data_IF_781774904524
#
_entry.id   IF_781774904524
#
_cell.length_a   1.000
_cell.length_b   1.000
_cell.length_c   1.000
_cell.angle_alpha   90.00
_cell.angle_beta   90.00
_cell.angle_gamma   90.00
#
_symmetry.space_group_name_H-M   'P 1'
#
loop_
_entity.id
_entity.type
_entity.pdbx_description
1 polymer ?
#
# COMPACT_ATOMS: atom_id res chain seq x y z
N UNK A 1 13.33 -7.73 16.63
CA UNK A 1 13.57 -7.24 16.44
C UNK A 1 14.16 -6.46 15.24
N UNK A 2 13.56 -5.18 14.92
CA UNK A 2 13.14 -4.50 13.11
C UNK A 2 12.80 -3.24 13.79
N UNK A 3 12.60 -2.45 14.64
CA UNK A 3 12.41 -1.02 14.86
C UNK A 3 13.79 -0.11 14.33
N UNK A 4 14.91 -0.90 13.78
CA UNK A 4 16.36 -0.24 13.92
C UNK A 4 16.06 0.28 12.49
N UNK A 5 15.63 -0.25 11.28
CA UNK A 5 15.38 0.07 9.70
C UNK A 5 14.53 1.48 9.57
N UNK A 6 13.12 1.42 10.11
CA UNK A 6 12.74 2.68 9.89
C UNK A 6 12.90 3.98 9.67
N UNK A 7 13.40 4.01 11.26
CA UNK A 7 13.74 5.30 11.97
C UNK A 7 14.89 5.57 10.71
N UNK A 8 16.18 4.67 10.27
CA UNK A 8 17.26 4.63 9.18
C UNK A 8 16.86 5.75 8.09
N UNK A 9 15.99 5.03 7.42
CA UNK A 9 15.12 5.02 5.76
C UNK A 9 14.47 6.54 5.78
N UNK A 10 14.38 6.92 6.92
CA UNK A 10 13.59 8.24 7.52
C UNK A 10 15.01 9.53 7.72
N UNK A 11 15.38 9.29 8.86
CA UNK A 11 16.89 9.89 9.21
C UNK A 11 17.89 10.42 7.58
N UNK A 12 17.88 9.59 6.54
CA UNK A 12 18.34 9.10 5.53
C UNK A 12 17.93 10.09 4.05
N UNK A 13 16.35 10.28 3.55
CA UNK A 13 15.18 11.32 3.36
C UNK A 13 15.70 12.73 3.63
N UNK A 14 15.52 12.82 5.06
CA UNK A 14 15.50 14.07 5.66
C UNK A 14 16.92 14.86 5.15
N UNK A 15 18.30 14.11 5.56
CA UNK A 15 19.30 14.75 5.46
C UNK A 15 19.85 15.20 3.52
N UNK A 16 19.17 14.24 2.91
CA UNK A 16 19.18 14.13 1.34
C UNK A 16 18.22 16.07 1.03
N UNK A 17 17.38 15.53 1.69
CA UNK A 17 16.57 16.93 1.29
C UNK A 17 17.02 18.49 1.78
N UNK A 18 17.74 18.18 2.88
CA UNK A 18 18.89 19.27 3.33
C UNK A 18 19.57 19.64 2.26
N UNK A 19 20.26 18.69 2.28
CA UNK A 19 21.64 19.10 1.26
C UNK A 19 21.03 19.34 -0.25
N UNK A 20 20.19 19.43 -0.58
CA UNK A 20 19.63 19.40 -2.25
C UNK A 20 19.06 20.82 -1.87
N UNK A 21 19.34 21.82 -1.28
CA UNK A 21 18.78 23.35 -1.13
C UNK A 21 17.41 23.43 -1.22
N UNK A 22 16.32 22.29 -1.11
CA UNK A 22 15.04 22.68 -1.83
C UNK A 22 14.40 21.77 -1.10
N UNK A 23 14.13 21.78 0.40
CA UNK A 23 13.51 20.76 1.46
C UNK A 23 11.95 21.12 1.24
N UNK A 24 11.75 19.34 1.14
CA UNK A 24 10.39 19.10 0.66
C UNK A 24 9.87 19.01 1.98
N UNK A 25 8.60 19.42 2.03
CA UNK A 25 7.51 19.20 3.21
C UNK A 25 7.94 18.36 3.49
N UNK A 26 8.42 17.13 4.36
CA UNK A 26 8.23 16.21 4.31
C UNK A 26 7.18 16.03 5.82
N UNK A 27 6.08 14.91 5.87
CA UNK A 27 5.01 14.93 6.94
C UNK A 27 5.69 13.79 7.22
N UNK A 28 6.29 13.17 8.63
CA UNK A 28 5.49 11.77 8.67
C UNK A 28 4.41 11.10 8.96
N UNK A 29 3.73 10.28 7.94
CA UNK A 29 2.67 9.79 8.11
C UNK A 29 3.29 8.24 8.65
N UNK A 30 2.76 7.70 9.65
CA UNK A 30 2.84 6.42 10.13
C UNK A 30 1.47 5.85 9.89
N UNK A 31 2.03 5.35 9.11
CA UNK A 31 -0.29 4.44 8.79
C UNK A 31 0.46 2.90 9.29
N UNK A 32 -0.54 3.23 10.48
CA UNK A 32 -0.42 1.98 10.99
C UNK A 32 -1.43 0.77 10.12
N UNK A 33 -1.68 -0.33 9.91
CA UNK A 33 -2.16 -1.42 9.33
C UNK A 33 -2.65 -1.43 7.77
N UNK A 34 -1.17 -0.72 7.14
CA UNK A 34 -0.93 -0.54 5.75
C UNK A 34 -0.35 -2.00 5.38
N UNK A 35 -1.03 -2.64 4.52
CA UNK A 35 -0.60 -3.81 3.81
C UNK A 35 0.86 -3.81 3.23
N UNK A 36 1.53 -4.50 2.85
CA UNK A 36 3.02 -4.52 2.09
C UNK A 36 2.96 -4.36 0.85
N UNK A 37 3.85 -3.57 0.16
CA UNK A 37 4.05 -3.41 -1.10
C UNK A 37 3.83 -4.79 -1.68
N UNK A 38 4.08 -5.95 -1.25
CA UNK A 38 3.96 -7.15 -1.67
C UNK A 38 2.86 -7.97 -1.71
N UNK A 39 2.04 -7.43 -0.98
CA UNK A 39 0.24 -7.56 -0.38
C UNK A 39 -0.16 -6.87 -1.64
N UNK A 40 -0.31 -5.74 -2.08
CA UNK A 40 -0.81 -4.45 -2.60
C UNK A 40 -0.63 -4.81 -4.12
N UNK A 41 0.31 -5.22 -4.48
CA UNK A 41 0.48 -5.93 -6.28
C UNK A 41 0.21 -6.99 -6.14
N UNK A 42 0.60 -7.98 -5.22
CA UNK A 42 -0.83 -9.67 -5.19
C UNK A 42 -2.27 -9.16 -5.51
N UNK A 43 -3.26 -8.48 -4.62
CA UNK A 43 -4.48 -8.25 -4.79
C UNK A 43 -4.74 -7.47 -6.28
N UNK A 44 -3.71 -6.65 -6.45
CA UNK A 44 -4.17 -6.10 -8.04
C UNK A 44 -3.94 -6.83 -9.14
N UNK A 45 -2.97 -7.70 -8.70
CA UNK A 45 -3.01 -8.88 -10.02
C UNK A 45 -3.59 -9.63 -10.38
N UNK A 46 -4.46 -10.12 -8.56
CA UNK A 46 -5.72 -10.99 -8.52
C UNK A 46 -6.44 -10.45 -8.92
N UNK A 47 -7.02 -9.23 -8.97
CA UNK A 47 -7.95 -8.15 -10.12
C UNK A 47 -7.36 -8.01 -11.18
N UNK A 48 -6.67 -7.69 -11.50
CA UNK A 48 -7.02 -7.63 -13.17
C UNK A 48 -6.87 -8.78 -13.87
N UNK A 49 -6.19 -10.20 -13.13
CA UNK A 49 -6.28 -11.10 -13.90
C UNK A 49 -8.06 -11.44 -13.84
N UNK A 50 -8.55 -11.76 -12.86
CA UNK A 50 -10.27 -11.62 -12.71
C UNK A 50 -10.98 -10.20 -13.68
N UNK A 51 -10.37 -9.61 -13.33
CA UNK A 51 -11.17 -8.88 -14.27
C UNK A 51 -11.07 -9.21 -16.51
N UNK A 52 -10.22 -9.59 -16.40
CA UNK A 52 -9.74 -10.12 -17.94
C UNK A 52 -10.37 -11.20 -17.96
N UNK A 53 -10.79 -12.08 -17.02
CA UNK A 53 -11.57 -13.44 -17.29
C UNK A 53 -12.76 -13.31 -17.32
N UNK A 54 -13.14 -12.52 -17.04
CA UNK A 54 -15.10 -12.30 -16.95
C UNK A 54 -15.69 -11.22 -17.86
N UNK A 55 -14.81 -9.98 -18.44
CA UNK A 55 -16.01 -9.50 -19.18
C UNK A 55 -16.13 -8.41 -18.14
N UNK A 56 -16.61 -6.93 -18.77
CA UNK A 56 -16.80 -5.62 -17.81
C UNK A 56 -17.83 -6.32 -16.49
N UNK A 57 -18.89 -7.36 -16.60
CA UNK A 57 -19.69 -7.43 -15.88
C UNK A 57 -19.09 -7.99 -14.09
N UNK A 58 -18.00 -9.08 -14.39
CA UNK A 58 -17.23 -9.56 -13.38
C UNK A 58 -16.67 -8.38 -12.39
N UNK A 59 -15.93 -7.41 -12.61
CA UNK A 59 -15.54 -6.49 -11.80
C UNK A 59 -16.63 -5.95 -10.75
N UNK A 60 -17.53 -5.96 -10.68
CA UNK A 60 -18.69 -5.43 -10.14
C UNK A 60 -18.92 -6.63 -9.15
N UNK A 61 -19.01 -7.66 -9.12
CA UNK A 61 -19.41 -8.56 -8.40
C UNK A 61 -18.00 -8.88 -7.46
N UNK A 62 -16.23 -8.77 -8.06
CA UNK A 62 -15.61 -8.98 -7.36
C UNK A 62 -15.22 -8.14 -6.32
N UNK A 63 -15.44 -6.68 -7.04
CA UNK A 63 -15.61 -5.85 -5.85
C UNK A 63 -16.48 -6.13 -4.75
N UNK A 64 -17.07 -6.29 -4.71
CA UNK A 64 -18.42 -6.48 -3.62
C UNK A 64 -18.06 -7.81 -2.73
N UNK A 65 -17.14 -8.61 -3.31
CA UNK A 65 -16.87 -10.42 -2.70
C UNK A 65 -15.66 -10.01 -1.88
N UNK A 66 -14.76 -8.70 -2.80
CA UNK A 66 -13.32 -8.38 -1.65
C UNK A 66 -13.94 -7.86 -0.65
N UNK A 67 -15.02 -6.66 -0.85
CA UNK A 67 -15.43 -5.87 0.42
C UNK A 67 -15.64 -6.69 1.54
N UNK A 68 -16.32 -7.66 0.87
CA UNK A 68 -17.25 -8.83 2.06
C UNK A 68 -15.83 -9.59 2.64
N UNK A 69 -14.83 -9.73 2.04
CA UNK A 69 -13.68 -10.36 2.37
C UNK A 69 -13.13 -9.74 3.74
N UNK A 70 -12.57 -8.12 3.45
CA UNK A 70 -12.26 -7.47 4.34
C UNK A 70 -13.08 -6.71 5.40
N UNK A 71 -14.15 -6.92 5.26
CA UNK A 71 -15.10 -6.85 6.08
C UNK A 71 -14.79 -7.75 7.83
N UNK A 72 -14.84 -9.23 6.93
CA UNK A 72 -14.94 -10.57 7.34
C UNK A 72 -13.37 -10.45 8.09
N UNK A 73 -12.16 -10.30 7.78
CA UNK A 73 -11.16 -10.46 8.11
C UNK A 73 -10.71 -9.63 9.30
N UNK A 74 -11.42 -8.27 9.49
CA UNK A 74 -11.30 -7.65 10.16
C UNK A 74 -12.54 -6.60 11.50
N UNK A 75 -13.51 -8.27 11.38
CA UNK A 75 -14.46 -8.24 12.17
C UNK A 75 -13.91 -8.86 13.46
#
# INVERSE_FOLDING_TARGET
MTSQNENYEIIKRVILNEQLGCPKKLKLVVVEESLSDEDKEQIKQAVLNHSASYGGKGVLSLAEELKDAFIWINA
#
